data_IF_839862385995
#
_entry.id   IF_839862385995
#
_cell.length_a   1.000
_cell.length_b   1.000
_cell.length_c   1.000
_cell.angle_alpha   90.00
_cell.angle_beta   90.00
_cell.angle_gamma   90.00
#
_symmetry.space_group_name_H-M   'P 1'
#
loop_
_entity.id
_entity.type
_entity.pdbx_description
1 polymer ?
#
# COMPACT_ATOMS: atom_id res chain seq x y z
N UNK A 1 8.24 2.05 -8.39
CA UNK A 1 7.49 3.09 -7.50
C UNK A 1 8.94 3.79 -6.43
N UNK A 2 9.05 4.54 -6.45
CA UNK A 2 10.75 5.27 -5.80
C UNK A 2 9.45 6.36 -4.61
N UNK A 3 9.62 5.68 -3.73
CA UNK A 3 8.37 6.40 -2.38
C UNK A 3 9.48 7.54 -1.61
N UNK A 4 9.46 8.86 -1.79
CA UNK A 4 9.96 9.90 -1.51
C UNK A 4 9.34 10.69 -0.41
N UNK A 5 9.41 9.98 1.24
CA UNK A 5 8.97 10.74 2.31
C UNK A 5 8.56 9.34 3.29
N UNK A 6 8.19 9.69 4.63
CA UNK A 6 7.96 8.80 5.44
C UNK A 6 6.95 7.15 5.24
N UNK A 7 7.88 6.20 5.14
CA UNK A 7 7.23 5.13 5.66
C UNK A 7 8.00 4.78 6.63
N UNK A 8 7.32 3.35 7.71
CA UNK A 8 7.75 2.36 8.80
C UNK A 8 8.23 1.32 7.56
N UNK A 9 9.89 1.86 7.28
CA UNK A 9 10.35 0.90 6.21
C UNK A 9 10.47 0.06 6.01
N UNK A 10 10.78 -0.59 7.53
CA UNK A 10 11.29 -1.90 7.35
C UNK A 10 10.47 -3.08 7.48
N UNK A 11 9.87 -2.97 8.59
CA UNK A 11 8.28 -3.51 8.43
C UNK A 11 7.40 -3.76 7.23
N UNK A 12 7.24 -2.64 7.11
CA UNK A 12 6.31 -3.12 5.73
C UNK A 12 6.69 -3.65 4.38
N UNK A 13 8.48 -3.03 3.87
CA UNK A 13 9.06 -3.69 2.89
C UNK A 13 9.32 -4.92 3.36
N UNK A 14 9.31 -5.61 4.28
CA UNK A 14 9.18 -7.18 4.95
C UNK A 14 7.69 -8.06 4.71
N UNK A 15 6.94 -7.03 4.59
CA UNK A 15 5.69 -7.86 4.79
C UNK A 15 5.42 -8.15 3.76
N UNK A 16 4.58 -9.79 3.34
CA UNK A 16 5.31 -10.64 2.57
C UNK A 16 4.13 -10.02 0.71
N UNK A 17 2.65 -9.11 1.45
CA UNK A 17 2.17 -8.36 0.51
C UNK A 17 2.55 -7.46 -0.24
N UNK A 18 3.46 -6.62 0.57
CA UNK A 18 4.02 -5.44 -0.26
C UNK A 18 5.48 -5.54 -0.51
N UNK A 19 6.25 -6.28 0.44
CA UNK A 19 7.57 -5.99 0.39
C UNK A 19 8.19 -6.63 -1.02
N UNK A 20 9.30 -6.60 -1.41
CA UNK A 20 10.02 -7.28 -2.16
C UNK A 20 9.65 -6.77 -3.59
N UNK A 21 9.10 -5.50 -4.08
CA UNK A 21 8.16 -4.72 -5.16
C UNK A 21 9.42 -3.27 -5.48
N UNK A 22 10.39 -2.90 -4.47
CA UNK A 22 10.78 -1.42 -4.21
C UNK A 22 11.83 -1.97 -3.65
N UNK A 23 12.63 -1.02 -4.03
CA UNK A 23 13.82 -1.10 -3.40
C UNK A 23 14.48 0.31 -2.72
N UNK A 24 14.69 0.74 -1.32
CA UNK A 24 14.91 1.98 -0.61
C UNK A 24 16.46 2.32 -0.94
N UNK A 25 16.26 3.76 -1.38
CA UNK A 25 18.28 4.35 -1.09
C UNK A 25 17.96 5.14 0.20
N UNK A 26 19.21 4.30 0.71
CA UNK A 26 19.69 5.28 1.98
C UNK A 26 19.68 6.82 1.87
N UNK A 27 19.64 7.44 2.75
CA UNK A 27 19.76 8.78 3.13
C UNK A 27 20.22 9.47 4.12
N UNK A 28 21.55 10.27 3.45
CA UNK A 28 22.58 10.93 4.38
C UNK A 28 21.85 11.56 5.90
N UNK A 29 22.85 11.66 6.49
CA UNK A 29 22.33 12.09 8.33
C UNK A 29 22.18 13.77 8.07
N UNK A 30 22.23 14.40 6.57
CA UNK A 30 21.52 15.65 6.37
C UNK A 30 20.19 15.44 5.92
N UNK A 31 20.00 14.25 6.00
CA UNK A 31 18.26 13.88 4.79
C UNK A 31 18.45 13.59 3.32
N UNK A 32 19.74 14.54 2.87
CA UNK A 32 20.09 14.52 1.28
C UNK A 32 20.38 13.01 1.13
N UNK A 33 20.31 13.15 -0.40
CA UNK A 33 20.58 11.69 -1.43
C UNK A 33 22.02 11.63 -1.90
N UNK A 34 22.75 10.86 -2.09
CA UNK A 34 23.76 10.33 -2.95
C UNK A 34 23.18 10.13 -4.38
N UNK A 35 23.89 11.21 -5.39
CA UNK A 35 23.59 10.39 -6.44
C UNK A 35 24.18 9.34 -7.34
N UNK A 36 24.97 8.98 -6.68
CA UNK A 36 25.70 8.03 -7.21
C UNK A 36 24.91 7.08 -6.98
N UNK A 37 24.67 6.82 -5.59
CA UNK A 37 23.67 5.55 -4.91
C UNK A 37 22.37 5.64 -5.90
N UNK A 38 21.43 6.74 -6.00
CA UNK A 38 20.53 6.71 -6.49
C UNK A 38 20.67 6.71 -8.18
N UNK A 39 21.64 6.47 -9.02
CA UNK A 39 22.00 6.00 -10.50
C UNK A 39 22.20 4.38 -10.19
N UNK A 40 22.92 4.49 -9.15
CA UNK A 40 22.75 3.06 -8.92
C UNK A 40 21.89 2.18 -8.61
N UNK A 41 20.65 2.43 -7.48
CA UNK A 41 19.93 1.70 -7.18
C UNK A 41 18.54 1.57 -8.54
N UNK A 42 18.69 3.03 -9.37
CA UNK A 42 18.27 2.92 -10.63
C UNK A 42 18.36 1.75 -11.58
N UNK A 43 19.45 1.28 -11.77
CA UNK A 43 20.04 0.38 -12.29
C UNK A 43 19.71 -0.80 -11.88
N UNK A 44 20.00 -0.88 -10.51
CA UNK A 44 19.29 -2.28 -10.12
C UNK A 44 17.66 -2.62 -10.19
N UNK A 45 17.00 -1.27 -10.03
CA UNK A 45 15.65 -1.69 -10.32
C UNK A 45 15.32 -1.84 -11.82
N UNK A 46 15.88 -1.31 -12.49
CA UNK A 46 15.52 -1.68 -13.74
C UNK A 46 16.10 -2.30 -14.65
N UNK A 47 17.33 -2.15 -14.93
CA UNK A 47 18.27 -2.94 -15.79
C UNK A 47 18.80 -3.85 -15.09
N UNK A 48 19.86 -4.23 -14.04
CA UNK A 48 20.46 -5.21 -13.50
C UNK A 48 19.86 -6.07 -13.25
N UNK A 49 20.54 -7.84 -13.50
CA UNK A 49 19.85 -8.75 -13.23
C UNK A 49 19.49 -9.25 -12.23
N UNK A 50 20.37 -8.76 -11.08
CA UNK A 50 20.69 -8.61 -9.47
C UNK A 50 18.75 -8.00 -9.03
N UNK A 51 18.02 -6.92 -10.00
CA UNK A 51 16.96 -6.44 -9.76
C UNK A 51 15.64 -6.99 -10.17
N UNK A 52 16.14 -8.53 -10.92
CA UNK A 52 15.02 -9.57 -11.59
C UNK A 52 14.01 -9.62 -10.50
N UNK A 53 14.31 -10.25 -9.50
CA UNK A 53 13.13 -10.32 -8.89
C UNK A 53 12.13 -9.63 -7.99
N UNK A 54 12.54 -8.01 -8.33
CA UNK A 54 11.69 -6.92 -7.96
C UNK A 54 10.93 -6.93 -8.81
N UNK A 55 11.40 -6.95 -10.53
CA UNK A 55 10.50 -6.76 -11.59
C UNK A 55 9.22 -7.85 -11.23
N UNK A 56 9.91 -8.84 -11.32
CA UNK A 56 8.90 -9.90 -11.30
C UNK A 56 7.68 -10.09 -10.41
N UNK A 57 7.98 -9.97 -8.97
CA UNK A 57 7.04 -9.51 -7.96
C UNK A 57 6.12 -8.54 -8.31
N UNK A 58 7.22 -7.05 -8.88
CA UNK A 58 6.05 -6.19 -9.13
C UNK A 58 4.73 -6.19 -10.44
N UNK A 59 5.59 -7.16 -11.47
CA UNK A 59 4.90 -7.63 -12.41
C UNK A 59 3.51 -8.00 -11.94
N UNK A 60 3.67 -8.82 -11.15
CA UNK A 60 2.67 -10.15 -10.30
C UNK A 60 2.22 -9.58 -9.68
N UNK A 61 2.46 -8.29 -8.63
CA UNK A 61 1.37 -7.79 -8.36
C UNK A 61 0.20 -6.19 -8.42
N UNK A 62 0.84 -6.18 -10.30
CA UNK A 62 0.04 -5.27 -11.34
C UNK A 62 -0.98 -6.18 -11.17
N UNK A 63 -1.49 -7.14 -10.77
CA UNK A 63 -2.94 -8.10 -11.24
C UNK A 63 -3.52 -7.72 -10.36
N UNK A 64 -3.34 -7.40 -8.92
CA UNK A 64 -3.90 -7.18 -7.96
C UNK A 64 -4.29 -5.74 -7.43
N UNK A 65 -3.19 -4.86 -7.62
CA UNK A 65 -3.36 -3.17 -7.56
C UNK A 65 -4.28 -2.81 -8.60
N UNK A 66 -3.79 -3.52 -9.91
CA UNK A 66 -5.09 -2.89 -11.08
C UNK A 66 -6.11 -3.53 -11.55
N UNK A 67 -7.24 -4.30 -10.43
CA UNK A 67 -7.95 -4.84 -10.23
C UNK A 67 -9.17 -4.10 -10.32
N UNK A 68 -9.66 -3.03 -11.31
CA UNK A 68 -10.84 -2.24 -10.63
C UNK A 68 -12.03 -3.21 -9.66
N UNK A 69 -11.92 -3.95 -10.52
CA UNK A 69 -13.30 -4.65 -10.08
C UNK A 69 -13.46 -4.89 -8.43
N UNK A 70 -12.15 -5.66 -8.11
CA UNK A 70 -11.58 -6.04 -6.80
C UNK A 70 -12.08 -5.04 -6.12
N UNK A 71 -11.26 -3.56 -6.17
CA UNK A 71 -11.52 -2.49 -5.49
C UNK A 71 -12.64 -1.55 -5.06
N UNK A 72 -13.42 -1.89 -6.17
CA UNK A 72 -14.94 -1.29 -6.63
C UNK A 72 -15.75 -1.95 -5.32
N UNK A 73 -15.21 -3.73 -5.63
CA UNK A 73 -15.85 -4.56 -4.58
C UNK A 73 -16.03 -4.11 -3.32
N UNK A 74 -14.59 -4.08 -2.83
CA UNK A 74 -14.52 -3.42 -1.33
C UNK A 74 -15.19 -2.54 -1.03
N UNK A 75 -14.81 -1.35 -1.69
CA UNK A 75 -15.44 -0.30 -1.43
C UNK A 75 -17.20 -0.15 -1.26
N UNK A 76 -17.64 -1.36 -2.42
CA UNK A 76 -19.26 -0.99 -2.63
C UNK A 76 -19.35 -2.12 -0.89
N UNK A 77 -18.57 -2.83 -0.82
CA UNK A 77 -19.01 -3.88 0.62
C UNK A 77 -19.07 -2.72 1.73
N UNK A 78 -18.00 -1.68 1.86
CA UNK A 78 -17.69 -1.28 3.05
C UNK A 78 -18.95 -0.17 2.72
N UNK A 79 -19.65 0.28 1.76
CA UNK A 79 -20.54 1.20 1.87
C UNK A 79 -21.86 0.84 2.02
N UNK A 80 -22.08 -0.66 1.48
CA UNK A 80 -23.26 -1.14 2.27
C UNK A 80 -23.45 -1.72 3.47
N UNK A 81 -22.33 -2.29 4.05
CA UNK A 81 -22.55 -2.15 5.79
C UNK A 81 -22.76 -1.03 6.26
N UNK A 82 -21.97 0.37 6.00
CA UNK A 82 -22.28 1.20 6.15
C UNK A 82 -23.46 2.22 6.28
N UNK A 83 -24.25 1.12 4.94
CA UNK A 83 -25.92 1.79 4.83
C UNK A 83 -26.35 0.81 6.06
N UNK A 84 -26.58 -0.61 6.38
CA UNK A 84 -27.09 -1.10 7.56
C UNK A 84 -27.56 -0.43 8.58
N UNK A 85 -26.32 -0.19 8.91
CA UNK A 85 -25.91 0.40 10.20
C UNK A 85 -26.80 1.98 10.18
N UNK A 86 -27.06 2.69 9.26
CA UNK A 86 -27.71 4.33 9.45
C UNK A 86 -29.39 3.38 9.12
N UNK A 87 -29.55 2.70 8.39
CA UNK A 87 -30.97 2.11 8.53
C UNK A 87 -31.92 1.68 10.20
N UNK A 88 -30.66 0.78 10.26
CA UNK A 88 -30.92 0.27 11.72
C UNK A 88 -30.77 1.39 13.26
N UNK A 89 -30.38 2.72 12.89
CA UNK A 89 -30.36 3.96 13.84
C UNK A 89 -31.68 4.59 13.34
N UNK A 90 -31.90 4.42 12.33
CA UNK A 90 -33.65 5.18 11.90
C UNK A 90 -34.60 4.16 12.73
N UNK A 91 -33.90 2.61 12.74
CA UNK A 91 -35.33 1.70 13.60
C UNK A 91 -35.43 1.66 14.90
N UNK A 92 -34.23 1.75 15.32
CA UNK A 92 -34.49 2.34 16.59
C UNK A 92 -35.19 3.15 17.50
N UNK A 93 -36.01 2.34 18.29
CA UNK A 93 -36.96 2.76 18.97
C UNK A 93 -35.94 3.66 20.17
N UNK A 94 -35.91 5.29 19.94
CA UNK A 94 -35.42 6.11 20.65
C UNK A 94 -35.48 5.89 22.40
N UNK A 95 -36.17 4.95 22.71
CA UNK A 95 -36.37 4.65 24.96
C UNK A 95 -35.63 3.61 24.69
N UNK A 96 -34.85 3.00 23.77
CA UNK A 96 -33.32 1.99 23.95
C UNK A 96 -32.01 2.54 23.64
N UNK A 97 -31.88 4.24 23.43
CA UNK A 97 -30.68 4.54 23.72
C UNK A 97 -29.88 4.74 24.80
N UNK A 98 -31.01 4.79 25.65
CA UNK A 98 -30.77 5.53 27.18
C UNK A 98 -30.18 4.56 28.12
N UNK A 99 -29.89 3.20 27.47
CA UNK A 99 -29.60 1.88 28.19
C UNK A 99 -28.51 1.74 27.92
N UNK A 100 -27.73 2.44 27.39
CA UNK A 100 -26.17 1.58 27.39
C UNK A 100 -25.21 3.28 28.10
#
# INVERSE_FOLDING_TARGET
>A
MVCLGWAPQLENLAHPAIGGIGFEVQRNKDGSFNQDVVAKSMRLVMVDKEGEPLRLKAAQMKTIFGNQNLHENYINDFIHYMGIYQQKGHQMPIKDAEKL
#
